data_IF_267438498338
#
_entry.id   IF_267438498338
#
_cell.length_a   1.000
_cell.length_b   1.000
_cell.length_c   1.000
_cell.angle_alpha   90.00
_cell.angle_beta   90.00
_cell.angle_gamma   90.00
#
_symmetry.space_group_name_H-M   'P 1'
#
loop_
_entity.id
_entity.type
_entity.pdbx_description
1 polymer ?
#
# COMPACT_ATOMS: atom_id res chain seq x y z
N UNK A 1 -32.55 -2.65 24.72
CA UNK A 1 -32.37 -3.64 23.41
C UNK A 1 -31.96 -2.43 22.94
N UNK A 2 -31.10 -2.24 21.74
CA UNK A 2 -30.96 -0.86 20.58
C UNK A 2 -31.69 -2.05 19.68
N UNK A 3 -32.75 -1.28 19.08
CA UNK A 3 -33.64 -1.91 17.22
C UNK A 3 -32.01 -1.63 16.50
N UNK A 4 -31.55 -2.65 16.24
CA UNK A 4 -31.17 -2.38 15.15
C UNK A 4 -32.27 -2.18 13.79
N UNK A 5 -32.38 -1.29 13.70
CA UNK A 5 -33.02 -0.82 12.49
C UNK A 5 -32.27 -1.22 11.12
N UNK A 6 -33.17 -1.97 10.47
CA UNK A 6 -32.12 -2.78 9.16
C UNK A 6 -32.51 -1.30 8.29
N UNK A 7 -31.82 -0.62 7.44
CA UNK A 7 -31.99 0.53 6.36
C UNK A 7 -31.76 -0.85 5.57
N UNK A 8 -32.24 -0.43 4.25
CA UNK A 8 -31.61 -1.20 3.00
C UNK A 8 -30.88 -0.39 2.38
N UNK A 9 -29.95 -1.26 1.60
CA UNK A 9 -28.57 -0.76 0.97
C UNK A 9 -28.55 1.00 0.27
N UNK A 10 -29.71 1.01 -0.33
CA UNK A 10 -30.48 1.88 -1.12
C UNK A 10 -30.27 3.15 0.12
N UNK A 11 -31.56 2.71 1.03
CA UNK A 11 -31.50 4.08 2.00
C UNK A 11 -30.60 4.82 2.67
N UNK A 12 -29.22 3.55 3.14
CA UNK A 12 -27.96 3.95 3.32
C UNK A 12 -26.99 4.89 2.38
N UNK A 13 -27.12 4.24 1.58
CA UNK A 13 -26.36 5.03 0.17
C UNK A 13 -27.33 6.57 0.24
N UNK A 14 -28.02 6.43 0.38
CA UNK A 14 -28.94 8.11 -0.13
C UNK A 14 -28.63 8.87 1.35
N UNK A 15 -28.52 8.24 2.74
CA UNK A 15 -27.79 9.07 3.46
C UNK A 15 -26.79 9.28 4.09
N UNK A 16 -25.91 8.38 3.85
CA UNK A 16 -24.49 8.60 3.29
C UNK A 16 -23.54 10.03 2.30
N UNK A 17 -24.75 10.25 1.27
CA UNK A 17 -24.55 10.77 -0.23
C UNK A 17 -24.54 12.10 0.41
N UNK A 18 -26.32 12.19 1.48
CA UNK A 18 -26.36 13.35 1.78
C UNK A 18 -25.60 14.02 3.29
N UNK A 19 -24.82 13.02 3.61
CA UNK A 19 -24.02 13.07 4.81
C UNK A 19 -22.98 14.36 4.20
N UNK A 20 -22.45 13.55 3.03
CA UNK A 20 -20.91 13.91 2.16
C UNK A 20 -21.38 15.40 1.84
N UNK A 21 -22.44 15.56 1.05
CA UNK A 21 -23.14 16.79 0.85
C UNK A 21 -23.23 17.88 1.51
N UNK A 22 -23.65 17.59 2.70
CA UNK A 22 -23.37 18.86 3.65
C UNK A 22 -22.00 18.57 4.79
N UNK A 23 -20.55 17.92 4.26
CA UNK A 23 -19.46 18.02 4.68
C UNK A 23 -19.23 17.35 5.97
N UNK A 24 -20.28 16.51 6.62
CA UNK A 24 -20.12 15.71 7.41
C UNK A 24 -19.47 14.29 7.42
N UNK A 25 -17.80 14.70 6.84
CA UNK A 25 -17.37 13.54 6.57
C UNK A 25 -17.39 12.45 7.64
N UNK A 26 -17.02 12.51 9.05
CA UNK A 26 -16.83 11.49 9.93
C UNK A 26 -18.16 10.55 10.31
N UNK A 27 -19.43 10.89 10.01
CA UNK A 27 -20.61 10.43 10.01
C UNK A 27 -21.07 9.61 8.40
N UNK A 28 -20.71 10.05 7.06
CA UNK A 28 -20.54 9.59 6.18
C UNK A 28 -19.53 8.34 6.16
N UNK A 29 -18.30 8.17 6.73
CA UNK A 29 -17.55 7.13 6.75
C UNK A 29 -18.22 5.94 7.59
N UNK A 30 -19.04 6.07 8.29
CA UNK A 30 -19.48 4.99 9.00
C UNK A 30 -20.87 4.38 8.61
N UNK A 31 -21.37 5.19 8.14
CA UNK A 31 -22.35 4.59 6.76
C UNK A 31 -21.60 4.11 5.04
N UNK A 32 -20.88 4.39 4.74
CA UNK A 32 -19.78 4.18 3.90
C UNK A 32 -19.35 2.81 3.87
N UNK A 33 -18.65 2.87 5.15
CA UNK A 33 -17.90 1.74 6.18
C UNK A 33 -19.33 0.02 5.89
N UNK A 34 -20.15 0.54 6.44
CA UNK A 34 -21.42 -0.82 6.68
C UNK A 34 -21.50 -0.58 5.30
N UNK A 35 -22.20 0.37 4.45
CA UNK A 35 -22.23 -0.24 2.91
C UNK A 35 -20.85 -1.45 2.21
N UNK A 36 -19.52 -0.86 2.35
CA UNK A 36 -18.96 -1.55 2.19
C UNK A 36 -18.70 -3.26 2.81
N UNK A 37 -19.56 -3.52 3.97
CA UNK A 37 -19.16 -4.43 4.32
C UNK A 37 -20.52 -5.24 4.02
N UNK A 38 -21.58 -5.08 3.07
CA UNK A 38 -22.38 -5.83 2.57
C UNK A 38 -21.80 -6.70 1.97
N UNK A 39 -21.61 -8.36 1.89
CA UNK A 39 -21.16 -8.62 1.01
C UNK A 39 -21.48 -9.46 -0.11
N UNK A 40 -22.80 -8.86 -0.72
CA UNK A 40 -23.81 -9.33 -1.32
C UNK A 40 -23.79 -8.71 -3.00
N UNK A 41 -22.86 -7.45 -2.68
CA UNK A 41 -23.16 -6.16 -3.67
C UNK A 41 -22.63 -6.32 -5.00
N UNK A 42 -22.74 -6.03 -5.81
CA UNK A 42 -22.66 -5.96 -7.67
C UNK A 42 -21.22 -5.44 -7.29
N UNK A 43 -20.25 -5.47 -8.29
CA UNK A 43 -19.17 -5.30 -8.12
C UNK A 43 -18.44 -3.43 -8.32
N UNK A 44 -19.78 -3.03 -9.01
CA UNK A 44 -19.00 -1.44 -9.50
C UNK A 44 -20.03 -0.74 -8.41
N UNK A 45 -21.49 -1.00 -7.89
CA UNK A 45 -21.64 -0.42 -6.48
C UNK A 45 -20.45 -0.41 -5.18
N UNK A 46 -19.66 -1.31 -5.41
CA UNK A 46 -18.68 -1.85 -4.37
C UNK A 46 -17.78 -0.52 -4.45
N UNK A 47 -17.37 -0.51 -6.20
CA UNK A 47 -16.00 0.35 -6.17
C UNK A 47 -16.31 1.78 -6.24
N UNK A 48 -17.34 2.31 -6.63
CA UNK A 48 -17.90 3.24 -6.35
C UNK A 48 -18.19 4.07 -4.26
N UNK A 49 -19.12 3.03 -4.30
CA UNK A 49 -18.42 3.32 -2.48
C UNK A 49 -17.40 3.37 -1.78
N UNK A 50 -16.09 2.78 -1.92
CA UNK A 50 -14.66 2.12 -1.86
C UNK A 50 -14.34 3.90 -2.60
N UNK A 51 -14.42 4.46 -3.79
CA UNK A 51 -14.21 5.77 -3.94
C UNK A 51 -14.54 6.93 -3.12
N UNK A 52 -15.79 6.93 -3.39
CA UNK A 52 -16.33 7.52 -1.89
C UNK A 52 -15.87 7.55 -0.73
N UNK A 53 -15.01 6.56 -0.06
CA UNK A 53 -14.79 6.30 0.90
C UNK A 53 -13.15 6.83 0.59
N UNK A 54 -12.50 7.07 -0.07
CA UNK A 54 -11.09 7.49 -0.63
C UNK A 54 -10.99 8.65 -0.32
N UNK A 55 -12.49 9.49 -0.67
CA UNK A 55 -12.49 10.87 -1.23
C UNK A 55 -12.47 11.67 0.58
N UNK A 56 -13.67 10.87 1.63
CA UNK A 56 -13.60 11.21 3.38
C UNK A 56 -12.64 11.21 3.65
N UNK A 57 -11.77 9.93 3.42
CA UNK A 57 -10.33 9.86 3.98
C UNK A 57 -9.25 11.08 4.22
N UNK A 58 -9.32 11.50 2.43
CA UNK A 58 -8.94 12.89 2.17
C UNK A 58 -9.41 13.96 3.01
N UNK A 59 -10.37 14.05 3.10
CA UNK A 59 -11.08 15.19 4.03
C UNK A 59 -10.90 14.68 5.04
N UNK A 60 -10.33 13.78 5.70
CA UNK A 60 -10.67 13.99 7.20
C UNK A 60 -8.73 13.77 7.45
N UNK A 61 -7.68 14.17 6.26
CA UNK A 61 -6.84 14.36 6.31
C UNK A 61 -6.02 12.51 6.59
N UNK A 62 -6.78 11.82 6.23
CA UNK A 62 -6.38 10.14 6.19
C UNK A 62 -5.57 9.41 5.36
N UNK A 63 -4.31 10.27 4.71
CA UNK A 63 -3.91 10.07 3.37
C UNK A 63 -3.60 8.86 3.41
N UNK A 64 -2.95 7.94 4.26
CA UNK A 64 -2.72 6.80 3.85
C UNK A 64 -3.62 5.95 3.93
N UNK A 65 -4.82 5.73 4.59
CA UNK A 65 -6.25 5.18 4.41
C UNK A 65 -6.45 5.62 2.92
N UNK A 66 -7.18 6.91 2.12
CA UNK A 66 -7.07 7.35 1.57
C UNK A 66 -5.99 6.31 0.00
N UNK A 67 -4.93 5.97 0.69
CA UNK A 67 -4.06 5.33 -0.25
C UNK A 67 -4.25 4.21 -1.11
N UNK A 68 -4.79 3.59 0.53
CA UNK A 68 -4.92 2.29 0.37
C UNK A 68 -6.15 1.74 -0.69
N UNK A 69 -7.20 2.78 -0.87
CA UNK A 69 -8.30 2.46 -1.38
C UNK A 69 -8.10 2.54 -3.07
N UNK A 70 -7.67 3.86 -3.14
CA UNK A 70 -6.88 4.17 -4.11
C UNK A 70 -5.94 3.03 -5.29
N UNK A 71 -5.53 2.50 -4.44
CA UNK A 71 -4.23 1.40 -4.59
C UNK A 71 -5.42 0.29 -5.01
N UNK A 72 -6.21 -0.09 -4.38
CA UNK A 72 -7.06 -1.46 -4.73
C UNK A 72 -8.00 -0.80 -5.85
N UNK A 73 -8.56 -0.03 -6.50
CA UNK A 73 -9.09 0.79 -6.95
C UNK A 73 -8.16 1.05 -8.73
N UNK A 74 -6.62 0.81 -7.93
CA UNK A 74 -5.92 0.61 -9.46
C UNK A 74 -5.42 2.47 -9.68
N UNK A 75 -5.96 3.33 -8.46
CA UNK A 75 -6.09 4.54 -9.00
C UNK A 75 -4.76 4.73 -8.43
N UNK A 76 -3.53 4.75 -9.51
CA UNK A 76 -1.69 4.62 -8.92
C UNK A 76 -1.93 6.17 -8.25
N UNK A 77 -1.75 6.92 -9.51
CA UNK A 77 -1.90 8.36 -9.40
C UNK A 77 -2.34 9.14 -8.05
N UNK A 78 -3.63 8.84 -7.41
CA UNK A 78 -4.30 9.16 -6.58
C UNK A 78 -3.45 8.59 -5.25
N UNK A 79 -3.39 7.48 -5.61
CA UNK A 79 -2.49 6.43 -4.24
C UNK A 79 -1.13 7.27 -3.74
N UNK A 80 0.05 7.84 -5.06
CA UNK A 80 0.86 8.00 -4.91
C UNK A 80 1.18 9.85 -4.13
N UNK A 81 -0.24 10.80 -4.78
CA UNK A 81 -0.96 11.98 -3.85
C UNK A 81 -1.07 11.88 -2.25
N UNK A 82 -1.39 10.53 -2.10
CA UNK A 82 -1.92 10.90 -0.61
C UNK A 82 -0.34 10.65 0.07
N UNK A 83 0.65 9.86 -0.55
CA UNK A 83 1.69 9.50 0.09
C UNK A 83 2.85 10.24 0.65
N UNK A 84 3.03 11.59 0.61
CA UNK A 84 3.93 12.76 0.07
C UNK A 84 4.41 13.01 1.26
N UNK A 85 4.50 12.25 2.40
CA UNK A 85 5.88 12.39 3.70
C UNK A 85 6.50 11.36 3.62
N UNK A 86 8.06 11.97 4.21
CA UNK A 86 9.07 10.97 4.82
C UNK A 86 8.36 9.66 5.18
N UNK A 87 7.51 9.92 6.04
CA UNK A 87 6.87 8.66 6.57
C UNK A 87 6.44 7.76 6.33
N UNK A 88 5.89 7.85 4.75
CA UNK A 88 5.36 7.30 3.58
C UNK A 88 6.41 6.37 2.58
N UNK A 89 7.85 6.78 2.67
CA UNK A 89 8.84 6.18 1.87
C UNK A 89 8.65 4.51 1.66
N UNK A 90 8.35 3.86 2.58
CA UNK A 90 8.16 2.53 2.56
C UNK A 90 6.88 2.26 1.66
N UNK A 91 5.70 3.08 1.84
CA UNK A 91 4.36 2.38 1.06
C UNK A 91 4.74 3.11 -0.92
N UNK A 92 5.70 4.04 -0.37
CA UNK A 92 6.13 4.56 -2.13
C UNK A 92 6.42 4.01 -2.52
N UNK A 93 7.78 2.96 -1.68
CA UNK A 93 8.51 2.03 -3.00
C UNK A 93 7.61 1.02 -2.55
N UNK A 94 6.46 0.19 -2.33
CA UNK A 94 5.63 -0.59 -2.65
C UNK A 94 4.60 -0.38 -3.94
N UNK A 95 4.01 1.04 -3.54
CA UNK A 95 3.45 1.21 -4.84
C UNK A 95 4.09 1.25 -6.10
N UNK A 96 5.34 1.81 -5.97
CA UNK A 96 5.98 1.76 -7.23
C UNK A 96 6.97 0.03 -7.58
N UNK A 97 6.63 -0.29 -6.29
CA UNK A 97 6.53 -2.23 -6.69
C UNK A 97 5.49 -2.57 -7.93
N UNK A 98 4.57 -2.32 -7.14
CA UNK A 98 2.74 -3.09 -7.45
C UNK A 98 2.77 -2.38 -9.25
N UNK A 99 3.16 -1.11 -9.31
CA UNK A 99 3.34 -0.66 -10.53
C UNK A 99 4.35 -0.96 -11.76
N UNK A 100 5.60 -1.97 -11.21
CA UNK A 100 6.66 -2.49 -11.54
C UNK A 100 7.66 -1.68 -12.32
N UNK A 101 7.51 -0.22 -11.46
CA UNK A 101 9.04 0.52 -11.50
C UNK A 101 10.18 0.08 -10.73
N UNK A 102 10.48 -0.41 -10.95
CA UNK A 102 11.27 -1.67 -10.10
C UNK A 102 12.53 -0.83 -9.76
N UNK A 103 13.00 -0.08 -10.30
CA UNK A 103 14.24 1.00 -10.39
C UNK A 103 13.93 2.10 -9.22
N UNK A 104 12.91 3.01 -8.99
CA UNK A 104 12.00 3.32 -8.52
C UNK A 104 12.09 3.18 -7.43
N UNK A 105 11.19 1.77 -7.55
CA UNK A 105 11.10 1.06 -6.13
C UNK A 105 12.42 0.91 -5.17
N UNK A 106 13.01 0.70 -6.19
CA UNK A 106 14.70 -0.19 -5.33
C UNK A 106 15.11 1.30 -4.48
N UNK A 107 14.95 2.38 -5.20
CA UNK A 107 15.54 3.18 -4.62
C UNK A 107 14.62 4.14 -2.98
N UNK A 108 13.68 3.83 -3.47
CA UNK A 108 12.78 4.25 -2.17
C UNK A 108 12.72 3.21 -1.33
N UNK A 109 13.16 2.05 -1.86
CA UNK A 109 13.19 1.52 -0.42
C UNK A 109 14.77 1.00 0.34
N UNK A 110 15.71 1.67 -0.25
CA UNK A 110 16.72 2.07 0.15
C UNK A 110 16.43 3.03 0.93
N UNK A 111 16.61 4.06 0.71
CA UNK A 111 15.62 5.26 1.26
C UNK A 111 15.29 5.55 2.95
N UNK A 112 14.21 4.04 2.56
CA UNK A 112 13.56 3.79 3.72
C UNK A 112 14.22 2.62 5.00
N UNK A 113 15.11 2.46 4.43
CA UNK A 113 16.30 1.42 5.31
C UNK A 113 15.87 -0.05 4.71
N UNK A 114 15.23 -0.50 3.99
CA UNK A 114 14.79 -1.54 3.48
C UNK A 114 15.40 -2.93 3.10
N UNK A 115 16.71 -2.55 2.86
CA UNK A 115 17.81 -3.48 2.23
C UNK A 115 17.74 -4.41 1.50
N UNK A 116 16.83 -5.78 1.98
CA UNK A 116 16.35 -6.89 1.13
C UNK A 116 15.70 -6.58 -0.08
N UNK A 117 14.58 -5.38 0.41
CA UNK A 117 13.20 -5.02 -0.72
C UNK A 117 13.85 -4.55 -1.64
N UNK A 118 15.19 -3.69 -1.49
CA UNK A 118 16.02 -2.62 -2.39
C UNK A 118 16.50 -3.55 -3.13
N UNK A 119 17.55 -5.01 -2.21
CA UNK A 119 18.17 -5.55 -3.70
C UNK A 119 17.21 -6.43 -4.34
N UNK A 120 16.16 -7.15 -4.21
CA UNK A 120 15.35 -7.51 -5.15
C UNK A 120 14.64 -6.84 -5.99
N UNK A 121 14.52 -5.43 -5.60
CA UNK A 121 13.91 -4.26 -6.58
C UNK A 121 14.58 -3.86 -7.68
N UNK A 122 15.91 -4.17 -7.40
CA UNK A 122 17.12 -3.73 -8.27
C UNK A 122 17.24 -5.27 -9.16
N UNK A 123 17.29 -6.60 -8.78
CA UNK A 123 17.22 -7.75 -9.46
C UNK A 123 16.06 -8.04 -10.44
N UNK A 124 15.13 -7.09 -9.78
CA UNK A 124 13.62 -7.47 -10.66
C UNK A 124 13.88 -5.92 -11.79
N UNK A 125 14.73 -5.28 -11.91
CA UNK A 125 15.18 -4.28 -12.65
C UNK A 125 16.16 -4.68 -13.50
N UNK A 126 16.65 -5.65 -13.14
CA UNK A 126 17.66 -5.86 -14.18
C UNK A 126 19.43 -5.12 -13.77
N UNK A 127 19.20 -4.38 -12.93
CA UNK A 127 20.38 -3.92 -12.34
C UNK A 127 21.68 -4.43 -11.08
N UNK A 128 21.94 -5.64 -12.04
CA UNK A 128 22.78 -7.03 -11.35
C UNK A 128 24.05 -6.24 -10.60
N UNK A 129 24.85 -5.17 -10.93
CA UNK A 129 25.57 -4.67 -10.29
C UNK A 129 25.04 -4.09 -8.86
N UNK A 130 24.29 -3.26 -9.32
CA UNK A 130 23.46 -2.79 -7.98
C UNK A 130 22.89 -3.45 -7.07
N UNK A 131 22.29 -4.55 -7.12
CA UNK A 131 21.60 -5.71 -6.86
C UNK A 131 22.73 -6.93 -5.56
N UNK A 132 23.65 -6.85 -6.76
CA UNK A 132 24.74 -7.66 -5.88
C UNK A 132 26.20 -6.69 -4.96
N UNK A 133 25.89 -5.41 -5.20
CA UNK A 133 26.40 -4.64 -4.23
C UNK A 133 25.31 -4.52 -2.91
N UNK A 134 24.05 -4.49 -2.87
CA UNK A 134 22.76 -4.57 -2.04
C UNK A 134 23.18 -5.82 -1.26
N UNK A 135 23.50 -6.84 -2.02
CA UNK A 135 23.64 -8.17 -1.18
C UNK A 135 24.64 -8.26 -1.05
N UNK A 136 25.70 -7.91 -1.29
CA UNK A 136 26.99 -7.80 -0.46
C UNK A 136 27.00 -7.24 1.18
N UNK A 137 26.11 -6.08 0.82
CA UNK A 137 26.04 -5.07 1.82
C UNK A 137 25.79 -5.97 3.12
N UNK A 138 24.59 -6.68 2.94
CA UNK A 138 23.89 -7.61 3.88
C UNK A 138 24.56 -8.35 4.55
N UNK A 139 25.65 -9.49 3.98
CA UNK A 139 25.65 -10.28 4.53
C UNK A 139 26.97 -9.61 5.15
N UNK A 140 27.22 -8.75 5.06
CA UNK A 140 28.47 -7.99 6.20
C UNK A 140 27.24 -7.28 7.46
N UNK A 141 26.05 -7.50 7.64
CA UNK A 141 25.25 -6.87 8.10
C UNK A 141 25.23 -7.47 9.59
N UNK A 142 26.18 -6.78 11.12
CA UNK A 142 25.89 -6.69 12.34
C UNK A 142 25.09 -7.50 12.96
N UNK A 143 24.72 -9.04 13.64
CA UNK A 143 23.88 -9.46 14.45
C UNK A 143 23.31 -10.37 12.89
N UNK A 144 23.39 -10.61 12.52
CA UNK A 144 22.92 -11.77 11.13
C UNK A 144 23.83 -13.70 11.98
N UNK A 145 24.50 -13.22 12.61
CA UNK A 145 25.64 -14.02 13.29
C UNK A 145 24.38 -15.54 14.39
N UNK A 146 23.32 -14.95 15.06
CA UNK A 146 22.35 -14.99 15.85
C UNK A 146 20.89 -15.12 15.15
N UNK A 147 21.39 -15.02 13.58
CA UNK A 147 20.05 -15.23 12.76
C UNK A 147 20.29 -16.03 11.71
N UNK A 148 20.62 -17.84 11.84
CA UNK A 148 21.08 -18.54 10.93
C UNK A 148 20.18 -18.90 9.70
N UNK A 149 18.79 -19.03 9.62
CA UNK A 149 17.68 -18.89 8.70
C UNK A 149 17.93 -17.78 7.74
N UNK A 150 17.64 -16.22 8.06
CA UNK A 150 18.11 -14.99 7.53
C UNK A 150 19.18 -14.90 6.81
N UNK A 151 20.74 -15.74 7.71
CA UNK A 151 22.22 -15.58 6.59
C UNK A 151 21.71 -16.39 5.41
N UNK A 152 21.78 -18.01 5.78
CA UNK A 152 21.14 -18.53 4.68
C UNK A 152 20.30 -17.96 3.55
N UNK A 153 19.52 -16.83 4.03
CA UNK A 153 18.55 -16.61 2.76
C UNK A 153 19.59 -15.62 1.98
N UNK A 154 20.02 -14.60 2.77
CA UNK A 154 21.15 -13.84 1.99
C UNK A 154 22.07 -14.28 1.25
N UNK A 155 23.02 -15.45 1.64
CA UNK A 155 23.37 -16.29 0.70
C UNK A 155 23.15 -16.93 0.08
N UNK A 156 22.20 -17.65 -0.25
CA UNK A 156 21.51 -17.59 -0.87
C UNK A 156 21.02 -17.19 -2.30
N UNK A 157 20.57 -15.70 -2.21
CA UNK A 157 20.76 -14.49 -3.27
C UNK A 157 21.40 -14.09 -3.15
N UNK A 158 22.44 -13.53 -2.66
CA UNK A 158 23.63 -13.23 -3.49
C UNK A 158 24.39 -14.17 -3.78
N UNK A 159 24.52 -15.56 -4.22
CA UNK A 159 25.35 -15.81 -5.28
C UNK A 159 24.88 -15.93 -6.31
N UNK A 160 23.33 -16.08 -6.85
CA UNK A 160 23.21 -15.97 -8.08
C UNK A 160 23.19 -14.47 -8.49
N UNK A 161 23.23 -13.50 -7.64
CA UNK A 161 23.42 -12.47 -8.04
C UNK A 161 24.66 -11.94 -8.45
N UNK A 162 25.82 -12.35 -7.88
CA UNK A 162 27.25 -12.26 -8.12
C UNK A 162 27.46 -12.85 -9.36
N UNK A 163 26.89 -13.93 -9.54
CA UNK A 163 26.85 -14.64 -11.07
C UNK A 163 26.39 -13.82 -12.57
N UNK A 164 25.66 -12.95 -12.17
CA UNK A 164 25.12 -12.29 -13.38
C UNK A 164 25.55 -10.78 -13.97
N UNK A 165 27.39 -10.37 -12.78
CA UNK A 165 27.64 -9.57 -13.59
C UNK A 165 28.77 -9.92 -15.07
#
# INVERSE_FOLDING_TARGET
MARRTFNSIESTADQAEALVQQGRWGEAERHYRELIGQTHVINYEYDDWLRRLGEIYRHLNRGREASFVYLYLHYFDMARGQLVGDEHIGLRARLAEIEKKWTEAAQLYKQAKLPVHAAVAFERAKQYTEATAAWKALVHTAGLGHRPYEAALIHFNYGPAAVRL
#
